data_IF_373900895582
#
_entry.id   IF_373900895582
#
_cell.length_a   1.000
_cell.length_b   1.000
_cell.length_c   1.000
_cell.angle_alpha   90.00
_cell.angle_beta   90.00
_cell.angle_gamma   90.00
#
_symmetry.space_group_name_H-M   'P 1'
#
loop_
_entity.id
_entity.type
_entity.pdbx_description
1 polymer ?
#
# COMPACT_ATOMS: atom_id res chain seq x y z
N UNK A 1 9.90 11.51 -4.18
CA UNK A 1 10.95 9.98 -3.85
C UNK A 1 10.53 8.92 -4.75
N UNK A 2 9.64 8.84 -5.88
CA UNK A 2 9.64 7.55 -6.84
C UNK A 2 9.99 7.48 -7.67
N UNK A 3 11.12 8.21 -7.97
CA UNK A 3 12.09 8.37 -9.30
C UNK A 3 13.60 7.52 -8.71
N UNK A 4 13.66 7.03 -7.75
CA UNK A 4 15.24 6.86 -7.58
C UNK A 4 15.26 5.64 -6.84
N UNK A 5 14.44 4.43 -7.49
CA UNK A 5 14.75 3.24 -6.67
C UNK A 5 15.33 2.45 -7.86
N UNK A 6 16.20 1.75 -7.65
CA UNK A 6 17.23 1.03 -8.62
C UNK A 6 16.78 -0.67 -8.35
N UNK A 7 16.31 -0.62 -7.15
CA UNK A 7 15.92 -2.23 -6.67
C UNK A 7 14.43 -2.19 -6.01
N UNK A 8 13.83 -3.34 -6.50
CA UNK A 8 12.52 -3.28 -6.96
C UNK A 8 11.59 -3.85 -5.41
N UNK A 9 12.63 -4.52 -4.70
CA UNK A 9 12.16 -4.45 -3.21
C UNK A 9 12.01 -2.84 -2.41
N UNK A 10 12.79 -2.16 -2.92
CA UNK A 10 12.75 -0.49 -1.72
C UNK A 10 11.46 -0.02 -2.44
N UNK A 11 11.02 -0.06 -3.68
CA UNK A 11 9.73 0.37 -4.38
C UNK A 11 8.43 -0.20 -4.09
N UNK A 12 8.25 -1.72 -3.53
CA UNK A 12 7.32 -2.61 -2.44
C UNK A 12 7.49 -1.84 -1.51
N UNK A 13 8.57 -1.46 -0.56
CA UNK A 13 8.59 -0.94 0.94
C UNK A 13 7.90 0.74 0.80
N UNK A 14 8.28 1.20 -0.40
CA UNK A 14 7.56 2.62 -0.37
C UNK A 14 6.45 2.40 -0.70
N UNK A 15 5.68 1.32 -1.36
CA UNK A 15 4.76 1.19 -1.19
C UNK A 15 3.57 0.98 -0.59
N UNK A 16 4.74 0.24 0.73
CA UNK A 16 3.66 -0.10 2.17
C UNK A 16 3.72 0.70 3.14
N UNK A 17 4.35 1.79 3.03
CA UNK A 17 4.70 3.06 3.77
C UNK A 17 3.77 4.05 3.35
N UNK A 18 3.49 4.23 2.27
CA UNK A 18 2.59 5.19 1.50
C UNK A 18 1.06 4.05 2.09
N UNK A 19 0.61 3.28 1.74
CA UNK A 19 -0.40 2.84 2.40
C UNK A 19 -0.66 2.97 3.75
N UNK A 20 0.33 2.64 4.81
CA UNK A 20 0.63 2.74 5.79
C UNK A 20 0.41 4.36 6.33
N UNK A 21 0.45 5.02 5.91
CA UNK A 21 0.44 6.53 6.08
C UNK A 21 -1.14 7.27 5.85
N UNK A 22 -2.26 6.63 4.45
CA UNK A 22 -2.62 6.72 4.49
C UNK A 22 -4.14 6.31 5.38
N UNK A 23 -3.88 4.96 5.68
CA UNK A 23 -4.87 4.68 6.77
C UNK A 23 -5.23 5.69 7.97
N UNK A 24 -4.28 6.00 8.99
CA UNK A 24 -5.07 7.18 9.35
C UNK A 24 -5.47 7.99 8.92
N UNK A 25 -5.18 8.63 7.67
CA UNK A 25 -6.17 10.09 7.31
C UNK A 25 -6.91 9.64 6.67
N UNK A 26 -7.28 8.38 6.38
CA UNK A 26 -8.83 8.36 5.98
C UNK A 26 -10.10 7.51 6.95
N UNK A 27 -9.22 7.30 8.20
CA UNK A 27 -10.03 6.79 9.03
C UNK A 27 -10.50 7.74 10.71
N UNK A 28 -9.29 9.49 9.73
CA UNK A 28 -9.81 10.51 10.74
C UNK A 28 -11.06 10.59 11.58
N UNK A 29 -12.01 10.39 10.43
CA UNK A 29 -13.38 11.07 10.71
C UNK A 29 -14.04 9.72 11.18
N UNK A 30 -14.24 9.45 12.69
CA UNK A 30 -14.92 7.93 12.79
C UNK A 30 -16.59 7.94 12.17
N UNK A 31 -16.50 8.13 11.64
CA UNK A 31 -17.86 7.72 10.62
C UNK A 31 -17.63 5.94 10.53
N UNK A 32 -18.65 5.47 10.04
CA UNK A 32 -19.24 3.62 10.16
C UNK A 32 -18.28 4.32 8.36
N UNK A 33 -18.92 4.74 8.06
CA UNK A 33 -18.85 4.98 5.95
C UNK A 33 -17.22 4.82 5.77
N UNK A 34 -16.96 5.59 6.60
CA UNK A 34 -14.96 6.02 6.59
C UNK A 34 -14.44 5.12 7.11
N UNK A 35 -14.62 4.75 7.85
CA UNK A 35 -13.95 2.85 7.81
C UNK A 35 -14.01 2.16 6.97
N UNK A 36 -15.17 2.03 6.49
CA UNK A 36 -15.20 0.98 5.31
C UNK A 36 -14.53 1.73 3.97
N UNK A 37 -14.89 2.61 3.94
CA UNK A 37 -13.78 3.08 2.79
C UNK A 37 -12.21 2.52 2.80
N UNK A 38 -11.52 3.21 4.60
CA UNK A 38 -10.54 2.63 4.71
C UNK A 38 -10.09 0.82 4.60
N UNK A 39 -11.03 0.33 4.95
CA UNK A 39 -10.80 -1.00 4.82
C UNK A 39 -10.58 -1.43 3.33
N UNK A 40 -11.67 -0.74 2.33
CA UNK A 40 -11.94 -1.29 0.95
C UNK A 40 -10.40 -0.96 0.31
N UNK A 41 -10.22 0.14 0.64
CA UNK A 41 -8.68 0.93 0.21
C UNK A 41 -7.71 -0.14 0.83
N UNK A 42 -7.25 -0.44 1.85
CA UNK A 42 -6.38 -1.09 2.83
C UNK A 42 -6.44 -2.68 1.78
N UNK A 43 -7.52 -3.66 1.29
CA UNK A 43 -7.35 -4.39 0.96
C UNK A 43 -6.64 -4.46 -0.41
N UNK A 44 -7.24 -3.63 -1.21
CA UNK A 44 -6.70 -3.01 -2.55
C UNK A 44 -5.20 -3.17 -2.86
N UNK A 45 -5.31 -2.14 -1.64
CA UNK A 45 -3.71 -1.73 -1.45
C UNK A 45 -2.73 -3.04 -1.34
N UNK A 46 -3.45 -3.68 -0.23
CA UNK A 46 -2.81 -5.14 0.20
C UNK A 46 -2.65 -6.33 -0.95
N UNK A 47 -3.73 -6.45 -1.74
CA UNK A 47 -3.39 -7.37 -2.60
C UNK A 47 -2.61 -6.64 -3.60
N UNK A 48 -2.56 -5.47 -4.16
CA UNK A 48 -1.50 -5.16 -4.94
C UNK A 48 0.20 -5.12 -4.86
N UNK A 49 0.26 -5.08 -3.26
CA UNK A 49 1.46 -4.97 -2.63
C UNK A 49 1.99 -6.37 -2.62
N UNK A 50 1.42 -7.33 -2.54
CA UNK A 50 1.70 -8.95 -2.61
C UNK A 50 1.71 -9.26 -3.80
N UNK A 51 1.00 -9.01 -5.07
CA UNK A 51 0.96 -8.90 -5.98
C UNK A 51 2.56 -8.58 -6.97
N UNK A 52 2.90 -7.39 -6.50
CA UNK A 52 4.13 -7.12 -6.81
C UNK A 52 5.22 -7.62 -5.78
N UNK A 53 5.38 -7.78 -5.15
CA UNK A 53 5.96 -8.59 -4.23
C UNK A 53 6.59 -10.46 -4.75
N UNK A 54 5.43 -10.99 -5.13
CA UNK A 54 5.16 -11.89 -6.14
C UNK A 54 5.94 -12.02 -7.15
N UNK A 55 5.34 -10.82 -8.36
CA UNK A 55 6.16 -10.94 -9.72
C UNK A 55 7.63 -10.62 -9.51
N UNK A 56 7.79 -9.38 -8.22
CA UNK A 56 9.27 -9.11 -8.12
C UNK A 56 10.61 -10.36 -7.47
N UNK A 57 9.96 -11.59 -7.04
CA UNK A 57 10.48 -12.59 -6.43
C UNK A 57 10.46 -13.99 -7.50
N UNK A 58 9.37 -14.00 -8.67
CA UNK A 58 9.07 -14.63 -9.81
C UNK A 58 9.81 -14.28 -10.76
N UNK A 59 10.61 -12.47 -11.22
CA UNK A 59 11.45 -12.29 -11.55
C UNK A 59 12.89 -11.44 -11.52
N UNK A 60 13.18 -11.88 -10.46
CA UNK A 60 14.61 -12.04 -9.81
C UNK A 60 15.28 -13.63 -10.18
#
# INVERSE_FOLDING_TARGET
ITFAISHWLLAWMGLEMNTLAIIPLMAQHHHPRAVEATTKYFLTQAAAAATLLFASLTNA
#
